data_IF_197863894474
#
_entry.id   IF_197863894474
#
_cell.length_a   1.000
_cell.length_b   1.000
_cell.length_c   1.000
_cell.angle_alpha   90.00
_cell.angle_beta   90.00
_cell.angle_gamma   90.00
#
_symmetry.space_group_name_H-M   'P 1'
#
loop_
_entity.id
_entity.type
_entity.pdbx_description
1 polymer ?
#
# COMPACT_ATOMS: atom_id res chain seq x y z
N UNK A 1 -5.68 -10.38 15.05
CA UNK A 1 -5.03 -9.52 14.80
C UNK A 1 -5.48 -8.79 13.33
N UNK A 2 -5.27 -7.63 13.68
CA UNK A 2 -5.56 -6.78 12.25
C UNK A 2 -4.41 -5.88 12.05
N UNK A 3 -4.10 -5.47 10.21
CA UNK A 3 -3.16 -4.71 10.09
C UNK A 3 -3.73 -3.66 9.30
N UNK A 4 -3.48 -2.46 9.50
CA UNK A 4 -3.75 -0.97 9.90
C UNK A 4 -2.72 -0.86 8.46
N UNK A 5 -2.52 0.12 6.92
CA UNK A 5 -1.84 0.71 6.28
C UNK A 5 -2.20 2.00 6.14
N UNK A 6 -1.65 3.10 6.91
CA UNK A 6 -2.20 4.50 6.71
C UNK A 6 -1.42 5.04 5.90
N UNK A 7 -1.83 6.26 5.19
CA UNK A 7 -0.91 7.19 4.15
C UNK A 7 -0.66 7.92 5.09
N UNK A 8 0.80 8.54 5.15
CA UNK A 8 1.44 9.90 5.84
C UNK A 8 0.72 10.07 6.53
N UNK A 9 1.00 9.90 8.26
CA UNK A 9 0.14 10.61 9.92
C UNK A 9 1.00 11.57 9.95
N UNK A 10 0.48 12.87 10.50
CA UNK A 10 1.44 13.93 10.39
C UNK A 10 1.18 13.99 11.87
N UNK A 11 2.61 13.16 12.15
CA UNK A 11 3.72 12.83 13.60
C UNK A 11 4.62 13.38 13.78
N UNK A 12 5.50 13.62 14.69
CA UNK A 12 6.66 13.77 15.16
C UNK A 12 7.88 13.05 14.45
N UNK A 13 7.49 12.14 14.17
CA UNK A 13 8.41 10.88 13.33
C UNK A 13 9.20 11.40 12.12
N UNK A 14 8.29 12.29 11.70
CA UNK A 14 9.26 12.85 10.46
C UNK A 14 10.15 13.72 9.98
N UNK A 15 10.46 14.32 11.30
CA UNK A 15 11.71 15.50 11.55
C UNK A 15 12.65 14.29 12.43
N UNK A 16 11.91 13.14 12.66
CA UNK A 16 13.24 12.30 13.35
C UNK A 16 14.10 11.46 12.43
N UNK A 17 12.78 11.11 11.04
CA UNK A 17 13.62 10.57 10.03
C UNK A 17 14.13 11.69 8.88
N UNK A 18 14.49 12.53 9.59
CA UNK A 18 14.97 13.77 8.30
C UNK A 18 14.14 13.95 7.24
N UNK A 19 12.98 14.10 7.24
CA UNK A 19 12.01 14.44 5.82
C UNK A 19 11.13 15.33 6.88
N UNK A 20 11.01 16.55 6.86
CA UNK A 20 10.36 17.53 7.61
C UNK A 20 8.73 17.35 7.32
N UNK A 21 7.99 16.94 8.18
CA UNK A 21 6.51 16.69 7.68
C UNK A 21 6.07 17.76 6.60
N UNK A 22 6.24 18.87 6.66
CA UNK A 22 6.04 20.41 5.66
C UNK A 22 6.40 20.58 4.36
N UNK A 23 7.40 19.68 4.40
CA UNK A 23 7.84 19.29 2.65
C UNK A 23 7.19 18.01 2.32
N UNK A 24 6.75 17.30 2.72
CA UNK A 24 5.32 15.99 2.36
C UNK A 24 4.39 17.54 1.65
N UNK A 25 3.43 16.80 0.26
CA UNK A 25 2.06 17.86 -0.01
C UNK A 25 0.80 17.32 1.27
N UNK A 26 0.22 18.34 1.84
CA UNK A 26 -0.37 18.53 2.60
C UNK A 26 -2.13 17.50 1.82
N UNK A 27 -2.41 17.69 0.95
CA UNK A 27 -3.14 17.00 0.48
C UNK A 27 -2.79 15.35 0.91
N UNK A 28 -1.93 14.71 0.94
CA UNK A 28 -1.51 13.05 0.82
C UNK A 28 -1.28 12.90 2.69
N UNK A 29 -1.26 13.82 3.56
CA UNK A 29 -0.87 13.58 5.09
C UNK A 29 -2.72 13.69 5.55
N UNK A 30 -2.93 13.01 6.31
CA UNK A 30 -3.69 12.64 7.40
C UNK A 30 -3.45 13.08 8.89
N UNK A 31 -4.20 13.54 9.26
CA UNK A 31 -4.06 13.64 10.86
C UNK A 31 -4.25 12.27 11.75
N UNK A 32 -3.53 12.75 12.66
CA UNK A 32 -3.46 11.37 13.84
C UNK A 32 -4.90 10.80 14.62
N UNK A 33 -5.70 11.71 14.44
CA UNK A 33 -7.30 11.60 15.08
C UNK A 33 -7.96 10.75 13.67
N UNK A 34 -7.69 11.27 13.02
CA UNK A 34 -8.60 10.81 11.54
C UNK A 34 -8.11 9.56 11.29
N UNK A 35 -6.67 8.97 11.46
CA UNK A 35 -6.35 7.11 11.27
C UNK A 35 -7.03 6.69 12.05
N UNK A 36 -6.67 7.39 13.86
CA UNK A 36 -7.22 6.46 14.59
C UNK A 36 -8.49 6.34 14.34
N UNK A 37 -8.99 6.58 14.42
CA UNK A 37 -10.94 6.80 14.28
C UNK A 37 -11.54 5.64 12.78
N UNK A 38 -10.17 5.99 11.92
CA UNK A 38 -10.69 5.10 10.79
C UNK A 38 -9.94 4.00 10.93
N UNK A 39 -8.73 3.42 12.08
CA UNK A 39 -8.73 2.26 12.38
C UNK A 39 -9.74 1.29 13.50
N UNK A 40 -10.10 2.32 14.32
CA UNK A 40 -11.09 1.60 14.94
C UNK A 40 -12.50 1.46 14.53
N UNK A 41 -13.09 2.38 13.38
CA UNK A 41 -14.13 2.11 12.23
C UNK A 41 -14.14 0.96 11.88
N UNK A 42 -12.48 0.61 11.14
CA UNK A 42 -12.42 -0.50 10.12
C UNK A 42 -12.15 -2.03 11.46
N UNK A 43 -11.93 -1.82 12.71
CA UNK A 43 -11.83 -2.66 13.15
C UNK A 43 -13.46 -2.91 13.45
N UNK A 44 -14.27 -2.49 13.97
CA UNK A 44 -15.77 -3.11 14.11
C UNK A 44 -16.16 -3.52 13.04
N UNK A 45 -16.01 -2.99 11.40
CA UNK A 45 -16.60 -3.87 10.54
C UNK A 45 -15.78 -5.23 9.82
N UNK A 46 -15.06 -5.35 10.42
CA UNK A 46 -14.40 -6.69 10.66
C UNK A 46 -13.00 -6.74 8.82
N UNK A 47 -12.79 -7.99 9.11
CA UNK A 47 -11.58 -8.41 7.76
C UNK A 47 -9.58 -7.44 8.26
N UNK A 48 -9.26 -8.29 7.75
CA UNK A 48 -7.88 -8.40 8.00
C UNK A 48 -6.96 -6.87 7.67
N UNK A 49 -7.16 -6.50 6.91
CA UNK A 49 -6.40 -5.53 5.99
C UNK A 49 -7.17 -4.32 6.31
N UNK A 50 -6.60 -2.62 6.75
CA UNK A 50 -7.06 -1.78 6.84
C UNK A 50 -6.38 -0.62 5.90
N UNK A 51 -6.99 0.17 5.05
CA UNK A 51 -6.33 1.26 4.06
C UNK A 51 -7.07 2.40 4.57
N UNK A 52 -6.77 2.99 5.64
CA UNK A 52 -7.76 4.33 5.71
C UNK A 52 -7.94 5.46 4.59
N UNK A 53 -6.74 5.48 3.95
CA UNK A 53 -7.10 6.41 3.03
C UNK A 53 -7.71 5.89 1.67
N UNK A 54 -8.36 5.10 1.60
CA UNK A 54 -8.82 4.14 0.41
C UNK A 54 -10.10 3.98 0.28
N UNK A 55 -11.10 4.35 -0.30
CA UNK A 55 -12.47 3.99 -0.40
C UNK A 55 -12.60 2.65 -1.16
N UNK A 56 -12.80 2.38 -2.71
CA UNK A 56 -13.12 0.99 -3.03
C UNK A 56 -11.28 -0.08 -2.67
N UNK A 57 -11.13 0.07 -1.79
CA UNK A 57 -10.07 -1.08 -1.42
C UNK A 57 -10.55 -2.64 -2.09
N UNK A 58 -11.75 -3.28 -2.26
CA UNK A 58 -11.74 -4.73 -2.31
C UNK A 58 -11.50 -4.54 -3.50
N UNK A 59 -12.31 -3.54 -4.90
CA UNK A 59 -11.50 -3.74 -6.17
C UNK A 59 -10.76 -4.02 -6.76
N UNK A 60 -9.09 -2.62 -5.84
CA UNK A 60 -7.57 -2.70 -5.87
C UNK A 60 -7.03 -3.61 -5.27
N UNK A 61 -7.32 -4.16 -4.45
CA UNK A 61 -6.71 -5.15 -4.08
C UNK A 61 -7.05 -6.82 -4.98
N UNK A 62 -8.43 -6.93 -5.33
CA UNK A 62 -8.13 -7.85 -6.40
C UNK A 62 -7.59 -7.83 -7.85
N UNK A 63 -7.62 -6.96 -8.05
CA UNK A 63 -7.16 -6.12 -9.48
C UNK A 63 -5.46 -6.38 -9.25
N UNK A 64 -4.68 -5.82 -8.30
CA UNK A 64 -3.45 -6.13 -7.64
C UNK A 64 -2.93 -7.95 -7.94
N UNK A 65 -3.84 -8.75 -6.98
CA UNK A 65 -3.62 -10.23 -6.82
C UNK A 65 -3.92 -10.72 -8.40
N UNK A 66 -4.90 -10.64 -8.86
CA UNK A 66 -4.92 -10.81 -10.41
C UNK A 66 -3.86 -10.54 -11.25
N UNK A 67 -2.65 -9.34 -11.03
CA UNK A 67 -1.59 -9.19 -11.94
C UNK A 67 -0.94 -9.80 -11.39
N UNK A 68 -0.15 -10.16 -9.92
CA UNK A 68 0.60 -10.68 -9.27
C UNK A 68 0.28 -12.29 -9.41
N UNK A 69 -0.50 -12.94 -9.67
CA UNK A 69 -0.54 -14.07 -9.66
C UNK A 69 -0.48 -14.36 -11.54
N UNK A 70 -0.80 -13.44 -12.54
CA UNK A 70 -0.36 -13.81 -13.96
C UNK A 70 1.10 -13.36 -13.70
N UNK A 71 2.01 -12.41 -13.39
CA UNK A 71 3.33 -12.66 -13.30
C UNK A 71 4.13 -13.33 -12.77
N UNK A 72 3.45 -13.76 -11.28
CA UNK A 72 4.03 -15.24 -10.93
C UNK A 72 3.87 -16.40 -11.99
N UNK A 73 2.85 -16.47 -12.54
CA UNK A 73 2.63 -17.71 -13.55
C UNK A 73 3.90 -17.49 -14.73
N UNK A 74 3.93 -16.63 -15.34
CA UNK A 74 5.07 -15.95 -16.48
C UNK A 74 5.96 -16.12 -16.37
N UNK A 75 6.66 -15.98 -14.79
CA UNK A 75 7.89 -15.95 -14.10
C UNK A 75 8.28 -17.85 -14.05
N UNK A 76 7.05 -18.54 -14.15
CA UNK A 76 7.61 -20.49 -13.69
C UNK A 76 8.01 -20.96 -15.49
N UNK A 77 8.94 -20.16 -15.86
CA UNK A 77 9.52 -20.71 -17.40
C UNK A 77 11.50 -21.44 -16.70
N UNK A 78 11.82 -22.53 -17.44
CA UNK A 78 13.22 -22.73 -17.56
C UNK A 78 13.48 -22.07 -18.54
N UNK A 79 12.74 -21.20 -19.38
CA UNK A 79 13.77 -20.79 -20.32
C UNK A 79 14.20 -19.13 -20.11
N UNK A 80 14.69 -18.79 -20.51
CA UNK A 80 15.03 -17.01 -20.22
C UNK A 80 14.02 -16.16 -21.83
N UNK A 81 13.49 -15.34 -20.86
CA UNK A 81 12.80 -14.43 -22.01
C UNK A 81 13.49 -13.57 -23.26
N UNK A 82 12.71 -13.83 -24.34
CA UNK A 82 13.26 -13.88 -25.40
C UNK A 82 14.18 -12.17 -25.79
N UNK A 83 13.45 -11.49 -25.28
CA UNK A 83 14.61 -9.93 -24.73
C UNK A 83 15.79 -10.05 -24.06
N UNK A 84 16.02 -11.05 -23.57
CA UNK A 84 17.72 -11.48 -23.10
C UNK A 84 18.13 -12.30 -23.94
N UNK A 85 17.73 -12.60 -25.52
CA UNK A 85 18.78 -13.52 -26.06
C UNK A 85 19.53 -12.27 -27.47
N UNK A 86 19.87 -11.70 -27.03
CA UNK A 86 20.68 -10.02 -27.37
C UNK A 86 22.29 -11.25 -27.74
N UNK A 87 22.75 -11.38 -29.29
CA UNK A 87 23.93 -11.25 -29.12
C UNK A 87 24.00 -12.85 -29.51
N UNK A 88 23.18 -14.00 -30.39
CA UNK A 88 23.32 -14.93 -30.97
C UNK A 88 23.47 -15.10 -32.52
#
# INVERSE_FOLDING_TARGET
MQTVLPAPVATEGWDKAGLPLASLDPATVMSVADCVDAALAGLDIGGTIKVPSVEDLAPLLADYDSSRFALLGAAQSGVAASRYKVGG
#
